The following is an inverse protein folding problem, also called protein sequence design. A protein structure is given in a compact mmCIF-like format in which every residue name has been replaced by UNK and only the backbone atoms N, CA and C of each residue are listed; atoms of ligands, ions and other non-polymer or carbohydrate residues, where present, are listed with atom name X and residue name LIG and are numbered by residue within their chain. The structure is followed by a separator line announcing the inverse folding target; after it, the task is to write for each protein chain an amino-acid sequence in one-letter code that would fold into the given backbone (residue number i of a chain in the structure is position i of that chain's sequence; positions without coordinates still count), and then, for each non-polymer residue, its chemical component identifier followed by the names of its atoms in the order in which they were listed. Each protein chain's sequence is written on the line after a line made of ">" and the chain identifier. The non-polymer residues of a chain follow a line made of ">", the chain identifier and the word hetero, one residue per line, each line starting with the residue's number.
data_IF_922886690123
#
_entry.id   IF_922886690123
#
_cell.length_a   1.000
_cell.length_b   1.000
_cell.length_c   1.000
_cell.angle_alpha   90.00
_cell.angle_beta   90.00
_cell.angle_gamma   90.00
#
_symmetry.space_group_name_H-M   'P 1'
#
loop_
_entity.id
_entity.type
_entity.pdbx_description
1 polymer ?
#
# COMPACT_ATOMS: atom_id res chain seq x y z
N UNK A 1 18.44 -2.20 5.65
CA UNK A 1 17.49 -3.48 5.94
C UNK A 1 16.18 -2.94 5.87
N UNK A 2 15.14 -3.50 5.35
CA UNK A 2 13.87 -3.32 4.98
C UNK A 2 12.64 -3.65 5.86
N UNK A 3 12.23 -3.19 6.87
CA UNK A 3 10.85 -4.26 7.46
C UNK A 3 9.54 -3.25 7.09
N UNK A 4 8.70 -4.36 7.17
CA UNK A 4 7.19 -4.06 6.96
C UNK A 4 6.54 -4.13 8.06
N UNK A 5 5.74 -3.31 8.03
CA UNK A 5 5.08 -2.85 9.56
C UNK A 5 3.33 -2.66 8.99
N UNK A 6 3.10 -4.04 9.27
CA UNK A 6 1.29 -4.26 9.17
C UNK A 6 0.53 -3.70 10.37
N UNK A 7 -0.16 -2.56 9.84
CA UNK A 7 -0.84 -1.82 10.92
C UNK A 7 -2.13 -2.29 11.16
N UNK A 8 -2.51 -2.57 10.14
CA UNK A 8 -4.15 -3.00 10.52
C UNK A 8 -4.49 -3.99 9.04
N UNK A 9 -5.22 -4.74 9.06
CA UNK A 9 -5.93 -5.74 8.03
C UNK A 9 -7.10 -4.97 7.23
N UNK A 10 -7.80 -4.23 8.40
CA UNK A 10 -8.82 -3.23 7.56
C UNK A 10 -8.15 -2.12 6.05
N UNK A 11 -9.82 -2.26 5.32
CA UNK A 11 -9.55 -1.95 4.09
C UNK A 11 -10.83 -0.78 3.45
N UNK A 12 -10.68 0.05 3.25
CA UNK A 12 -11.81 1.00 3.04
C UNK A 12 -12.02 0.90 1.60
N UNK A 13 -11.27 -0.23 0.37
CA UNK A 13 -11.68 -1.04 -0.12
C UNK A 13 -12.11 -2.46 -0.38
N UNK A 14 -12.99 -2.92 -1.39
CA UNK A 14 -13.14 -4.92 -1.63
C UNK A 14 -12.77 -4.69 -3.03
N UNK A 15 -11.26 -4.91 -3.80
CA UNK A 15 -11.08 -5.20 -4.80
C UNK A 15 -11.45 -6.53 -5.14
N UNK A 16 -11.57 -6.80 -6.56
CA UNK A 16 -11.42 -8.10 -6.77
C UNK A 16 -10.61 -9.45 -7.03
N UNK A 17 -9.52 -8.79 -6.61
CA UNK A 17 -8.35 -9.59 -6.72
C UNK A 17 -7.62 -9.68 -5.05
N UNK A 18 -8.72 -9.11 -3.88
CA UNK A 18 -7.89 -9.10 -2.77
C UNK A 18 -8.13 -10.31 -2.00
N UNK A 19 -6.38 -10.65 -1.74
CA UNK A 19 -6.32 -12.16 -1.37
C UNK A 19 -6.37 -11.97 0.31
N UNK A 20 -6.65 -11.08 1.57
CA UNK A 20 -7.74 -11.17 2.46
C UNK A 20 -9.09 -11.41 2.64
N UNK A 21 -9.33 -11.42 1.31
CA UNK A 21 -11.14 -12.21 1.18
C UNK A 21 -10.77 -13.69 0.87
N UNK A 22 -9.79 -13.47 -0.06
CA UNK A 22 -9.95 -15.37 -0.96
C UNK A 22 -9.17 -16.25 0.80
N UNK A 23 -8.85 -15.91 1.74
CA UNK A 23 -8.77 -16.71 2.76
C UNK A 23 -10.03 -17.37 3.81
N UNK A 24 -11.48 -16.24 3.33
CA UNK A 24 -12.44 -16.69 3.60
C UNK A 24 -13.99 -17.83 2.79
N UNK A 25 -13.42 -18.19 1.63
CA UNK A 25 -13.55 -18.60 0.45
C UNK A 25 -13.04 -19.82 -0.15
N UNK A 26 -11.90 -20.25 0.46
CA UNK A 26 -10.83 -21.38 -0.13
C UNK A 26 -11.59 -22.58 0.55
N UNK A 27 -12.30 -23.28 -0.15
CA UNK A 27 -12.51 -24.73 -0.14
C UNK A 27 -10.89 -24.64 -0.74
N UNK A 28 -10.06 -25.51 0.68
CA UNK A 28 -9.01 -25.71 0.61
C UNK A 28 -8.56 -26.90 -0.94
N UNK A 29 -7.92 -26.31 -1.31
CA UNK A 29 -7.50 -27.28 -2.02
C UNK A 29 -6.40 -28.79 -1.40
N UNK A 30 -7.54 -29.34 -1.16
CA UNK A 30 -7.10 -30.53 -0.12
C UNK A 30 -6.47 -31.59 -0.59
N UNK A 31 -5.04 -31.03 -0.90
CA UNK A 31 -3.96 -32.30 -1.65
C UNK A 31 -3.96 -33.19 -0.12
N UNK A 32 -4.22 -34.00 -0.59
CA UNK A 32 -3.98 -35.47 0.86
C UNK A 32 -3.09 -35.58 1.26
N UNK A 33 -1.97 -34.94 0.93
CA UNK A 33 -0.42 -35.77 1.12
C UNK A 33 0.30 -34.44 1.86
N UNK A 34 -0.20 -33.38 1.68
CA UNK A 34 0.40 -31.79 2.59
C UNK A 34 -0.08 -31.92 3.72
N UNK A 35 0.43 -31.81 4.99
CA UNK A 35 0.15 -31.34 6.28
C UNK A 35 -0.45 -29.94 6.12
N UNK A 36 -1.77 -29.76 6.78
CA UNK A 36 -2.28 -28.49 6.30
C UNK A 36 -1.24 -26.89 7.21
N UNK A 37 -1.02 -26.09 6.22
CA UNK A 37 -0.20 -24.93 7.29
C UNK A 37 -1.30 -24.45 8.20
N UNK A 38 -1.27 -24.36 9.26
CA UNK A 38 -1.33 -23.78 10.10
C UNK A 38 -1.68 -22.19 9.86
N UNK A 39 -2.20 -21.30 9.22
CA UNK A 39 -2.07 -20.18 9.59
C UNK A 39 -2.32 -19.79 10.53
N UNK A 40 -1.73 -18.77 11.41
CA UNK A 40 -2.09 -18.33 12.63
C UNK A 40 -2.91 -16.98 12.84
N UNK A 41 -4.20 -17.47 12.78
CA UNK A 41 -5.59 -16.81 12.75
C UNK A 41 -5.41 -15.95 14.02
N UNK A 42 -4.99 -16.13 14.57
CA UNK A 42 -4.74 -15.01 15.99
C UNK A 42 -4.40 -13.81 15.99
N UNK A 43 -3.28 -13.50 15.22
CA UNK A 43 -2.99 -12.12 14.65
C UNK A 43 -4.33 -11.00 15.03
N UNK A 44 -3.83 -9.83 15.47
CA UNK A 44 -4.81 -8.97 16.19
C UNK A 44 -5.03 -8.35 14.08
N UNK A 45 -6.13 -8.06 14.15
CA UNK A 45 -6.47 -7.03 13.18
C UNK A 45 -5.95 -5.58 12.79
N UNK A 46 -5.26 -4.77 13.77
CA UNK A 46 -4.85 -4.16 13.94
C UNK A 46 -3.88 -3.76 14.98
N UNK A 47 -2.39 -3.40 14.82
CA UNK A 47 -1.30 -3.17 15.43
C UNK A 47 -1.52 -2.54 16.85
N UNK A 48 -2.02 -3.34 17.86
CA UNK A 48 -2.02 -2.82 19.49
C UNK A 48 -0.58 -3.34 19.98
N UNK A 49 0.38 -3.13 20.23
CA UNK A 49 1.75 -3.24 21.47
C UNK A 49 2.15 -1.66 21.21
N UNK A 50 3.35 -1.62 22.27
CA UNK A 50 3.95 -0.58 23.31
C UNK A 50 5.04 -0.01 21.78
N UNK A 51 5.05 0.79 21.45
CA UNK A 51 5.68 1.34 20.19
C UNK A 51 7.08 1.42 21.03
N UNK A 52 7.20 1.56 22.37
CA UNK A 52 8.66 1.78 22.71
C UNK A 52 9.51 0.54 22.24
N UNK A 53 8.67 -0.92 21.95
CA UNK A 53 9.39 -1.97 21.49
C UNK A 53 9.87 -1.94 19.97
N UNK A 54 9.08 -1.25 19.40
CA UNK A 54 9.39 -0.86 18.00
C UNK A 54 10.71 -0.11 18.13
N UNK A 55 10.31 1.35 18.44
CA UNK A 55 11.91 2.10 18.35
C UNK A 55 12.81 1.40 19.13
N UNK A 56 12.96 0.69 20.23
CA UNK A 56 14.11 0.04 20.79
C UNK A 56 15.00 -1.06 19.70
N UNK A 57 13.66 -1.39 18.69
CA UNK A 57 13.93 -2.74 17.91
C UNK A 57 14.81 -2.10 16.41
N UNK A 58 14.19 -0.76 16.21
CA UNK A 58 14.94 0.17 15.05
C UNK A 58 16.09 0.76 15.41
N UNK A 59 16.42 0.68 16.64
CA UNK A 59 17.53 1.46 16.81
C UNK A 59 18.66 0.43 16.77
N UNK A 60 18.44 -0.54 16.67
CA UNK A 60 19.77 -1.16 15.96
C UNK A 60 19.88 -0.69 14.89
N UNK A 61 19.00 -0.51 13.75
CA UNK A 61 19.62 -0.41 12.23
C UNK A 61 18.89 0.64 11.68
N UNK A 62 19.59 2.17 12.60
CA UNK A 62 18.95 3.20 11.81
C UNK A 62 18.82 3.98 10.51
N UNK A 63 19.67 3.34 9.43
CA UNK A 63 19.75 3.02 8.45
C UNK A 63 18.25 2.35 7.38
N UNK A 64 18.07 1.51 8.38
CA UNK A 64 16.81 0.54 7.92
C UNK A 64 15.53 1.55 7.35
N UNK A 65 14.63 0.64 6.72
CA UNK A 65 13.41 1.53 5.47
C UNK A 65 12.45 1.14 6.03
N UNK A 66 11.88 1.53 7.13
CA UNK A 66 10.32 1.25 7.25
C UNK A 66 9.12 1.47 6.17
N UNK A 67 8.41 0.16 6.16
CA UNK A 67 7.81 0.39 5.26
C UNK A 67 5.71 -0.11 5.85
N UNK A 68 4.85 0.72 5.87
CA UNK A 68 3.93 0.82 6.40
C UNK A 68 2.97 -0.55 5.39
N UNK A 69 2.25 -1.16 5.82
CA UNK A 69 1.84 -2.44 4.92
C UNK A 69 -0.01 -2.65 5.35
N UNK A 70 -0.18 -3.29 4.63
CA UNK A 70 -1.54 -3.91 5.76
C UNK A 70 -2.94 -4.17 4.90
N UNK A 71 -4.22 -3.74 4.97
CA UNK A 71 -4.91 -3.85 4.42
C UNK A 71 -5.47 -2.50 3.56
N UNK A 72 -5.37 -1.22 4.31
CA UNK A 72 -5.18 0.20 3.60
C UNK A 72 -4.28 0.97 4.86
N UNK A 73 -3.54 0.75 5.01
CA UNK A 73 -2.25 2.16 5.73
C UNK A 73 -2.95 3.50 6.57
N UNK A 74 -3.22 3.59 5.33
CA UNK A 74 -4.02 5.00 6.00
C UNK A 74 -5.48 5.31 6.63
N UNK A 75 -6.05 4.06 6.79
CA UNK A 75 -6.83 3.73 7.65
C UNK A 75 -6.44 4.28 9.06
N UNK A 76 -5.25 4.35 9.99
CA UNK A 76 -4.54 4.28 11.11
C UNK A 76 -4.03 5.82 11.09
N UNK A 77 -4.10 6.48 9.98
CA UNK A 77 -3.41 8.01 9.79
C UNK A 77 -2.71 8.81 10.77
N UNK A 78 -3.69 8.56 12.28
CA UNK A 78 -2.42 9.23 13.59
C UNK A 78 -1.55 8.08 14.11
N UNK A 79 -1.49 6.25 13.97
CA UNK A 79 -0.66 5.88 14.15
C UNK A 79 0.81 6.04 13.24
N UNK A 80 0.42 5.90 12.45
CA UNK A 80 1.38 6.36 10.72
C UNK A 80 2.00 7.74 11.45
N UNK A 81 1.45 8.71 11.73
CA UNK A 81 1.80 10.25 11.99
C UNK A 81 2.76 9.98 12.95
N UNK A 82 2.67 9.62 14.14
CA UNK A 82 2.84 9.04 15.65
C UNK A 82 4.64 8.41 14.97
N UNK A 83 4.58 7.59 14.33
CA UNK A 83 5.68 6.53 14.18
C UNK A 83 6.23 7.55 13.56
N UNK A 84 6.32 7.96 12.10
CA UNK A 84 7.33 8.89 11.57
C UNK A 84 7.65 10.11 11.90
N UNK A 85 6.94 10.48 13.04
CA UNK A 85 7.63 11.58 14.42
C UNK A 85 8.81 11.10 15.15
N UNK A 86 8.25 9.92 15.81
CA UNK A 86 9.38 9.38 16.85
C UNK A 86 10.26 8.21 16.06
N UNK A 87 10.06 7.54 15.31
CA UNK A 87 10.92 6.19 14.62
C UNK A 87 12.16 6.67 15.13
N UNK A 88 13.20 6.11 15.07
CA UNK A 88 14.95 6.06 15.01
C UNK A 88 14.86 5.84 13.43
N UNK A 89 14.59 6.02 12.60
CA UNK A 89 14.99 5.92 11.40
C UNK A 89 14.61 6.97 10.53
N UNK A 90 15.03 7.34 9.40
CA UNK A 90 15.04 8.16 8.52
C UNK A 90 14.27 8.17 7.60
N UNK A 91 13.94 6.98 6.98
CA UNK A 91 13.21 6.46 5.60
C UNK A 91 12.14 5.68 5.98
N UNK A 92 10.87 6.44 5.12
CA UNK A 92 9.78 5.75 4.90
C UNK A 92 9.63 5.30 4.21
N UNK A 93 8.67 4.47 3.71
CA UNK A 93 7.79 3.88 2.60
C UNK A 93 6.48 2.91 2.88
N UNK A 94 5.24 3.35 2.22
CA UNK A 94 3.90 3.08 2.71
C UNK A 94 3.70 2.75 0.76
N UNK A 95 2.93 1.66 1.07
CA UNK A 95 2.08 0.95 -0.26
C UNK A 95 0.21 0.99 0.53
N UNK A 96 -0.14 2.14 -0.90
CA UNK A 96 -1.33 2.45 -0.29
C UNK A 96 -2.67 2.58 -1.14
N UNK A 97 -3.82 1.85 -1.37
CA UNK A 97 -4.88 2.52 -1.89
C UNK A 97 -4.63 3.85 -2.97
N UNK A 98 -4.32 5.20 -2.56
CA UNK A 98 -4.26 6.59 -2.47
C UNK A 98 -6.02 6.70 -2.34
N UNK A 99 -6.44 6.74 -1.46
CA UNK A 99 -7.79 7.06 -1.72
C UNK A 99 -7.86 7.95 -0.11
N UNK A 100 -6.82 7.96 0.47
CA UNK A 100 -7.14 8.55 1.69
C UNK A 100 -5.81 9.61 1.65
N UNK A 101 -4.98 9.65 1.00
CA UNK A 101 -3.86 9.82 0.82
C UNK A 101 -3.81 12.10 0.73
N UNK A 102 -4.54 12.66 0.72
CA UNK A 102 -5.05 13.70 0.94
C UNK A 102 -5.35 14.30 2.46
N UNK A 103 -5.55 13.08 3.18
CA UNK A 103 -5.54 13.40 5.11
C UNK A 103 -4.04 13.39 5.29
N UNK A 104 -2.87 13.30 4.92
CA UNK A 104 -1.71 13.13 5.57
C UNK A 104 -1.60 14.50 5.29
N UNK A 105 -1.07 15.06 6.55
CA UNK A 105 -0.34 16.36 7.00
C UNK A 105 1.03 16.39 5.96
N UNK A 106 1.27 17.42 4.93
CA UNK A 106 2.16 17.56 4.34
C UNK A 106 3.75 17.71 4.90
N UNK A 107 3.46 17.60 6.33
CA UNK A 107 4.71 17.42 6.98
C UNK A 107 4.59 16.07 7.32
N UNK A 108 3.67 15.34 7.37
CA UNK A 108 3.81 13.64 7.90
C UNK A 108 4.25 13.58 6.30
N UNK A 109 3.57 13.67 5.03
CA UNK A 109 4.00 13.02 3.74
C UNK A 109 5.24 13.39 3.42
N UNK A 110 5.97 14.59 3.77
CA UNK A 110 7.18 15.04 2.92
C UNK A 110 8.27 13.75 3.94
N UNK A 111 7.61 13.20 5.06
CA UNK A 111 9.01 12.43 5.26
C UNK A 111 9.16 10.71 5.07
N UNK A 112 8.08 10.46 3.71
CA UNK A 112 8.23 9.49 2.51
C UNK A 112 8.81 9.56 1.62
N UNK A 113 9.87 8.45 1.59
CA UNK A 113 11.23 8.81 0.40
C UNK A 113 10.25 7.73 -0.40
N UNK A 114 9.05 6.65 -0.50
CA UNK A 114 8.79 6.39 -1.38
C UNK A 114 7.00 6.42 -0.99
N UNK A 115 6.29 6.58 -1.86
CA UNK A 115 4.84 5.96 -2.28
C UNK A 115 4.58 4.84 -3.19
N UNK A 116 4.17 3.56 -2.78
CA UNK A 116 3.28 3.06 -3.65
C UNK A 116 2.06 3.43 -3.78
N UNK A 117 1.66 3.66 -5.02
CA UNK A 117 0.27 3.70 -4.82
C UNK A 117 -0.54 2.64 -6.09
N UNK A 118 -1.79 2.20 -5.20
CA UNK A 118 -2.43 1.03 -6.16
C UNK A 118 -3.53 1.69 -7.49
N UNK A 119 -2.72 1.30 -8.44
CA UNK A 119 -3.10 1.89 -9.77
C UNK A 119 -3.47 0.57 -11.12
N UNK A 120 -4.29 0.18 -11.53
CA UNK A 120 -3.88 -1.23 -12.25
C UNK A 120 -3.76 -0.49 -14.30
N UNK A 121 -4.54 0.55 -14.45
CA UNK A 121 -3.77 1.55 -15.58
C UNK A 121 -4.93 2.22 -16.10
N UNK A 122 -5.98 2.10 -17.00
CA UNK A 122 -6.87 3.53 -17.19
C UNK A 122 -7.68 3.14 -16.22
N UNK A 123 -8.71 4.08 -16.22
CA UNK A 123 -10.11 3.98 -15.23
C UNK A 123 -11.15 3.02 -15.29
N UNK A 124 -10.98 2.72 -16.80
CA UNK A 124 -12.31 1.69 -16.40
C UNK A 124 -11.55 0.35 -16.06
N UNK A 125 -10.69 -0.10 -16.51
CA UNK A 125 -9.43 -1.28 -15.62
C UNK A 125 -9.53 -0.99 -13.55
N UNK A 126 -9.21 -0.06 -13.59
CA UNK A 126 -8.84 0.07 -12.03
C UNK A 126 -10.16 0.53 -11.52
N UNK A 127 -10.75 1.28 -12.10
CA UNK A 127 -12.50 1.00 -11.34
C UNK A 127 -13.09 -0.56 -11.29
N UNK A 128 -13.16 -1.49 -12.24
CA UNK A 128 -13.81 -2.41 -12.24
C UNK A 128 -13.34 -3.25 -11.34
N UNK A 129 -11.84 -3.57 -11.06
CA UNK A 129 -11.25 -3.94 -9.94
C UNK A 129 -10.84 -3.74 -8.78
N UNK A 130 -11.61 -2.79 -8.35
CA UNK A 130 -11.03 -1.71 -6.89
C UNK A 130 -12.41 -0.82 -6.67
N UNK A 131 -13.34 -0.71 -7.84
CA UNK A 131 -14.65 0.19 -7.44
C UNK A 131 -14.57 1.54 -7.89
N UNK A 132 -16.39 1.75 -8.41
CA UNK A 132 -16.21 2.79 -9.16
C UNK A 132 -15.58 4.17 -8.42
N UNK A 133 -14.96 4.74 -9.19
CA UNK A 133 -14.48 6.10 -9.01
C UNK A 133 -13.18 6.24 -7.97
N UNK A 134 -12.77 4.92 -8.34
CA UNK A 134 -11.38 4.45 -7.29
C UNK A 134 -10.49 5.31 -8.41
N UNK A 135 -10.09 5.36 -9.12
CA UNK A 135 -9.29 6.06 -10.44
C UNK A 135 -8.92 7.71 -9.97
N UNK A 136 -10.30 8.13 -10.67
CA UNK A 136 -10.28 9.54 -10.62
C UNK A 136 -10.13 10.29 -8.89
N UNK A 137 -10.60 9.60 -7.67
CA UNK A 137 -9.65 9.90 -6.38
C UNK A 137 -8.48 9.94 -6.20
N UNK A 138 -7.90 9.16 -6.74
CA UNK A 138 -6.73 8.41 -6.66
C UNK A 138 -5.76 9.47 -7.67
N UNK A 139 -6.13 9.59 -8.30
CA UNK A 139 -5.50 10.58 -9.33
C UNK A 139 -5.46 12.20 -8.85
N UNK A 140 -6.74 13.00 -8.30
CA UNK A 140 -6.89 13.73 -7.29
C UNK A 140 -6.58 13.94 -6.58
N UNK A 141 -6.06 12.96 -5.95
CA UNK A 141 -5.20 13.09 -4.53
C UNK A 141 -3.39 12.72 -4.49
N UNK A 142 -3.15 12.10 -6.08
CA UNK A 142 -1.38 12.24 -6.73
C UNK A 142 -1.93 13.76 -6.57
N UNK A 143 -2.85 15.04 -7.82
CA UNK A 143 -2.09 15.74 -7.89
C UNK A 143 -1.77 16.81 -7.07
N UNK A 144 -2.80 16.80 -5.69
CA UNK A 144 -3.23 17.94 -4.61
C UNK A 144 -1.85 17.25 -4.06
N UNK A 145 -0.98 15.90 -3.55
CA UNK A 145 0.36 15.89 -2.99
C UNK A 145 1.37 16.57 -3.65
N UNK A 146 1.63 16.21 -4.86
CA UNK A 146 2.17 16.69 -5.94
C UNK A 146 2.44 19.12 -5.47
N UNK A 147 1.07 19.07 -5.31
CA UNK A 147 0.32 20.68 -5.79
C UNK A 147 1.32 21.07 -4.24
N UNK A 148 0.85 20.47 -3.16
CA UNK A 148 1.62 20.25 -2.06
C UNK A 148 3.18 19.82 -1.61
N UNK A 149 3.91 19.75 -2.93
CA UNK A 149 5.12 20.04 -2.64
C UNK A 149 6.09 18.50 -2.32
N UNK A 150 5.14 17.96 -2.62
CA UNK A 150 5.55 15.88 -2.54
C UNK A 150 6.66 15.48 -3.60
N UNK A 151 7.87 15.91 -3.67
CA UNK A 151 8.55 15.65 -4.82
C UNK A 151 9.25 14.54 -4.67
N UNK A 152 9.00 13.47 -3.98
CA UNK A 152 9.62 12.31 -3.62
C UNK A 152 9.49 11.06 -4.35
N UNK A 153 9.97 9.92 -4.20
CA UNK A 153 9.35 8.60 -5.07
C UNK A 153 8.13 8.61 -5.39
N UNK A 154 7.24 8.14 -6.46
CA UNK A 154 5.89 7.76 -6.23
C UNK A 154 6.04 6.48 -7.58
N UNK A 155 5.70 5.36 -6.80
CA UNK A 155 5.63 4.29 -7.91
C UNK A 155 3.87 3.95 -8.06
N UNK A 156 3.62 3.90 -9.20
CA UNK A 156 2.34 2.98 -9.42
C UNK A 156 2.61 1.63 -9.44
N UNK A 157 1.89 1.10 -8.42
CA UNK A 157 1.80 -0.95 -8.57
C UNK A 157 0.43 -0.97 -8.69
N UNK A 158 0.37 -1.67 -9.67
CA UNK A 158 -0.69 -2.54 -10.66
C UNK A 158 -0.96 -4.45 -10.19
N UNK A 159 -1.91 -4.74 -9.97
CA UNK A 159 -2.27 -6.25 -9.89
C UNK A 159 -2.55 -6.54 -11.27
N UNK A 160 -1.97 -6.89 -11.83
CA UNK A 160 -2.30 -7.95 -13.31
C UNK A 160 -3.03 -9.16 -13.47
N UNK A 161 -4.16 -9.25 -13.59
CA UNK A 161 -5.40 -10.66 -13.82
C UNK A 161 -5.51 -11.06 -15.09
N UNK A 162 -6.42 -11.79 -15.67
CA UNK A 162 -6.65 -12.41 -16.84
C UNK A 162 -7.24 -11.14 -17.82
N UNK A 163 -7.81 -9.94 -17.15
CA UNK A 163 -8.35 -9.49 -18.65
C UNK A 163 -7.30 -7.47 -18.63
N UNK A 164 -6.55 -7.99 -17.71
CA UNK A 164 -5.23 -6.92 -18.00
C UNK A 164 -4.36 -7.34 -19.27
N UNK A 165 -4.60 -5.57 -20.16
CA UNK A 165 -3.32 -5.73 -20.92
C UNK A 165 -2.45 -5.06 -20.99
N UNK A 166 -1.12 -5.89 -19.99
CA UNK A 166 0.07 -5.14 -19.44
C UNK A 166 0.62 -3.94 -20.34
N UNK A 167 1.01 -4.08 -21.15
CA UNK A 167 1.59 -3.28 -22.64
C UNK A 167 0.47 -1.79 -22.03
N UNK A 168 -0.89 -1.73 -22.33
CA UNK A 168 -1.28 -0.39 -22.90
C UNK A 168 -1.33 -0.15 -21.38
N UNK A 169 -1.80 -0.91 -20.47
CA UNK A 169 -1.58 -0.32 -18.71
C UNK A 169 -0.19 0.39 -18.12
N UNK A 170 0.77 -0.23 -18.55
CA UNK A 170 2.28 0.26 -18.27
C UNK A 170 2.18 1.59 -19.14
N UNK A 171 1.63 1.45 -20.20
CA UNK A 171 2.25 3.00 -21.34
C UNK A 171 1.24 3.63 -20.62
N UNK A 172 0.23 3.93 -21.03
CA UNK A 172 -1.05 4.39 -19.79
C UNK A 172 -0.08 5.24 -18.81
N UNK A 173 0.07 4.62 -17.78
CA UNK A 173 0.98 4.97 -16.33
C UNK A 173 2.03 6.20 -16.78
N UNK A 174 2.68 4.98 -17.33
CA UNK A 174 4.02 6.05 -18.06
C UNK A 174 4.13 6.88 -18.40
N UNK A 175 3.60 7.32 -19.71
CA UNK A 175 3.03 8.33 -20.72
C UNK A 175 2.30 9.19 -20.25
N UNK A 176 1.60 9.19 -19.31
CA UNK A 176 0.76 10.47 -18.34
C UNK A 176 1.77 11.54 -17.51
N UNK A 177 1.83 12.33 -18.12
CA UNK A 177 2.63 13.74 -17.28
C UNK A 177 1.80 14.03 -16.06
N UNK A 178 0.65 13.83 -16.03
CA UNK A 178 0.04 14.28 -14.50
C UNK A 178 0.31 13.44 -13.11
N UNK A 179 0.85 12.15 -13.69
CA UNK A 179 1.43 11.29 -12.72
C UNK A 179 2.63 11.20 -12.14
N UNK A 180 3.46 11.85 -12.88
CA UNK A 180 5.03 11.60 -12.66
C UNK A 180 5.61 10.38 -11.91
N UNK A 181 5.39 9.46 -12.51
CA UNK A 181 5.44 8.21 -11.32
C UNK A 181 7.05 8.29 -11.82
N UNK A 182 7.83 7.74 -10.55
CA UNK A 182 9.40 7.18 -11.28
C UNK A 182 9.55 5.62 -11.50
N UNK A 183 8.67 4.83 -11.48
CA UNK A 183 8.31 3.47 -12.00
C UNK A 183 7.40 3.31 -11.72
N UNK A 184 6.90 2.09 -12.55
CA UNK A 184 5.71 1.50 -12.37
C UNK A 184 5.99 -0.17 -12.27
N UNK A 185 5.58 -0.87 -11.02
CA UNK A 185 5.49 -1.64 -10.30
C UNK A 185 4.14 -2.62 -10.36
N UNK A 186 4.59 -3.97 -11.11
CA UNK A 186 3.33 -4.80 -11.07
C UNK A 186 3.38 -6.71 -10.97
N UNK A 187 2.42 -7.32 -10.05
CA UNK A 187 2.50 -8.41 -9.91
C UNK A 187 1.33 -9.22 -10.55
N UNK A 188 1.32 -10.64 -10.53
CA UNK A 188 0.59 -11.34 -11.11
C UNK A 188 -0.31 -11.70 -9.83
N UNK A 189 -2.07 -11.63 -10.01
CA UNK A 189 -2.98 -11.93 -9.07
C UNK A 189 -2.64 -14.03 -8.80
#
# INVERSE_FOLDING_TARGET
>A
MYFHLIITDECNLCCSYCRAKAFEETECWEDPDTEPIEIDSFLPSELDFDLSLLYNFLKKDPSATLTFYGGEPLMRIDLISTIVQNAPVQRFTMQTNGLLLDRLSPETISRFATILVSLDGREDLTDANRGAGTYRKVMENIKNIRHNGYNQELIARMTVNESTDIADAVHWLADNPDYSFSSIHWQLE
#
